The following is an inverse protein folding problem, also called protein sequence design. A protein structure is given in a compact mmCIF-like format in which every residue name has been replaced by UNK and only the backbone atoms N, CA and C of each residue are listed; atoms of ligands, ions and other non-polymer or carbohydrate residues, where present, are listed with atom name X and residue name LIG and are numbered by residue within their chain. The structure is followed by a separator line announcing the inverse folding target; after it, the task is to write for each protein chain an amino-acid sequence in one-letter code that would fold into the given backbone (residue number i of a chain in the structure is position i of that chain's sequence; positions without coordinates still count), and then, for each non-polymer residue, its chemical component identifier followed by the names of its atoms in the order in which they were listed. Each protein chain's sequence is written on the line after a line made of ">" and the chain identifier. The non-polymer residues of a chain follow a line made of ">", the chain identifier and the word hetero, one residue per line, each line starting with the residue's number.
data_IF_063827863364
#
_entry.id   IF_063827863364
#
_cell.length_a   1.000
_cell.length_b   1.000
_cell.length_c   1.000
_cell.angle_alpha   90.00
_cell.angle_beta   90.00
_cell.angle_gamma   90.00
#
_symmetry.space_group_name_H-M   'P 1'
#
loop_
_entity.id
_entity.type
_entity.pdbx_description
1 polymer ?
#
# COMPACT_ATOMS: atom_id res chain seq x y z
N UNK A 1 -5.91 19.74 4.84
CA UNK A 1 -7.07 19.44 5.96
C UNK A 1 -7.15 17.78 5.55
N UNK A 2 -6.73 16.89 4.73
CA UNK A 2 -6.59 16.09 4.61
C UNK A 2 -5.10 15.30 5.46
N UNK A 3 -4.12 15.58 5.15
CA UNK A 3 -2.79 15.77 6.08
C UNK A 3 -3.33 15.40 7.49
N UNK A 4 -3.72 16.33 8.34
CA UNK A 4 -4.42 16.25 9.23
C UNK A 4 -5.47 15.52 10.01
N UNK A 5 -6.41 15.15 9.26
CA UNK A 5 -7.26 14.02 9.22
C UNK A 5 -6.69 12.97 8.84
N UNK A 6 -5.48 12.20 8.16
CA UNK A 6 -5.00 11.29 8.35
C UNK A 6 -4.36 11.03 9.62
N UNK A 7 -3.53 11.90 9.97
CA UNK A 7 -2.78 12.20 11.39
C UNK A 7 -3.26 11.77 12.49
N UNK A 8 -4.62 12.46 12.57
CA UNK A 8 -6.06 12.54 13.35
C UNK A 8 -6.40 10.75 13.46
N UNK A 9 -6.19 10.45 12.47
CA UNK A 9 -7.03 8.71 12.51
C UNK A 9 -5.87 8.28 12.70
N UNK A 10 -4.68 8.06 12.44
CA UNK A 10 -3.24 7.67 12.64
C UNK A 10 -3.04 7.41 14.35
N UNK A 11 -3.33 8.53 14.61
CA UNK A 11 -2.80 8.78 16.13
C UNK A 11 -3.95 7.69 16.73
N UNK A 12 -5.51 8.10 16.54
CA UNK A 12 -6.26 7.58 16.98
C UNK A 12 -6.66 6.02 16.85
N UNK A 13 -6.11 5.68 15.74
CA UNK A 13 -6.25 4.01 15.90
C UNK A 13 -4.65 3.65 17.02
N UNK A 14 -3.69 4.16 16.86
CA UNK A 14 -2.58 3.88 17.83
C UNK A 14 -2.55 4.08 19.37
N UNK A 15 -3.91 4.76 19.68
CA UNK A 15 -4.36 5.78 21.29
C UNK A 15 -5.06 3.91 21.39
N UNK A 16 -5.46 3.38 20.41
CA UNK A 16 -6.53 1.83 20.83
C UNK A 16 -6.08 0.90 21.09
N UNK A 17 -4.82 0.38 20.67
CA UNK A 17 -3.96 -0.42 20.77
C UNK A 17 -3.94 -0.71 18.96
N UNK A 18 -4.28 -0.07 17.74
CA UNK A 18 -4.84 -0.73 16.11
C UNK A 18 -3.48 -0.16 15.81
N UNK A 19 -3.52 -1.16 14.45
CA UNK A 19 -2.34 -1.00 13.47
C UNK A 19 -3.10 0.12 12.57
N UNK A 20 -2.72 0.59 11.54
CA UNK A 20 -3.58 1.65 10.96
C UNK A 20 -2.50 1.80 9.95
N UNK A 21 -3.57 1.67 8.37
CA UNK A 21 -2.97 2.00 7.15
C UNK A 21 -2.82 2.69 5.95
N UNK A 22 -1.52 3.70 5.74
CA UNK A 22 -2.79 4.68 4.61
C UNK A 22 -2.60 4.04 3.17
N UNK A 23 -3.94 4.33 2.47
CA UNK A 23 -4.52 4.03 1.78
C UNK A 23 -4.55 5.04 0.38
N UNK A 24 -3.89 4.25 -0.96
CA UNK A 24 -3.27 4.98 -2.13
C UNK A 24 -2.70 6.71 -1.80
N UNK A 25 -3.21 7.73 -1.72
CA UNK A 25 -3.02 9.18 -1.11
C UNK A 25 -0.88 9.09 -1.32
N UNK A 26 -0.84 8.71 -2.76
CA UNK A 26 1.06 9.02 -2.79
C UNK A 26 1.66 9.59 -2.52
N UNK A 27 0.93 11.21 -2.92
CA UNK A 27 1.42 12.33 -2.73
C UNK A 27 1.63 12.91 -1.49
N UNK A 28 1.22 11.92 -0.46
CA UNK A 28 1.77 12.76 1.21
C UNK A 28 2.26 11.58 1.64
N UNK A 29 2.72 10.57 0.91
CA UNK A 29 3.76 9.33 1.41
C UNK A 29 5.00 9.99 2.72
N UNK A 30 5.66 11.03 1.94
CA UNK A 30 6.72 11.37 2.81
C UNK A 30 6.01 12.03 4.41
N UNK A 31 5.30 12.44 4.02
CA UNK A 31 4.90 13.61 5.34
C UNK A 31 4.05 12.26 6.42
N UNK A 32 3.24 11.60 5.98
CA UNK A 32 2.85 10.67 6.64
C UNK A 32 3.08 9.37 6.69
N UNK A 33 4.52 8.83 6.33
CA UNK A 33 5.22 7.64 6.71
C UNK A 33 5.58 7.22 8.00
N UNK A 34 5.79 8.09 8.68
CA UNK A 34 6.01 7.89 10.21
C UNK A 34 5.08 7.83 11.40
N UNK A 35 3.60 7.95 10.60
CA UNK A 35 2.52 8.05 11.45
C UNK A 35 1.52 6.73 11.10
N UNK A 36 1.92 6.02 10.03
CA UNK A 36 0.81 4.93 9.21
C UNK A 36 2.15 3.64 9.54
N UNK A 37 1.55 2.36 9.98
CA UNK A 37 1.96 1.29 10.27
C UNK A 37 2.33 0.32 8.82
N UNK A 38 1.71 0.43 7.93
CA UNK A 38 1.87 0.51 6.42
C UNK A 38 1.01 0.79 5.19
N UNK A 39 0.87 0.16 3.76
CA UNK A 39 0.37 1.28 3.15
C UNK A 39 -0.37 0.26 1.87
N UNK A 40 -1.42 0.64 1.18
CA UNK A 40 -2.08 -0.09 1.21
C UNK A 40 -2.42 0.56 -0.28
N UNK A 41 -1.90 0.05 -1.57
CA UNK A 41 -2.09 0.79 -2.84
C UNK A 41 -2.95 0.10 -3.64
N UNK A 42 -3.60 0.75 -4.97
CA UNK A 42 -4.23 0.38 -6.12
C UNK A 42 -3.46 0.80 -7.03
N UNK A 43 -3.06 0.17 -8.08
CA UNK A 43 -2.87 0.10 -9.03
C UNK A 43 -1.35 1.15 -9.63
N UNK A 44 -0.90 0.87 -8.85
CA UNK A 44 0.49 1.86 -8.78
C UNK A 44 1.32 1.67 -10.10
N UNK A 45 1.18 0.12 -10.63
CA UNK A 45 1.64 0.03 -11.71
C UNK A 45 1.70 0.44 -13.14
N UNK A 46 -0.01 0.45 -13.12
CA UNK A 46 -0.88 1.00 -14.27
C UNK A 46 -0.67 2.58 -14.77
N UNK A 47 -0.56 3.20 -12.68
CA UNK A 47 -0.08 4.77 -13.30
C UNK A 47 0.78 5.09 -12.80
N UNK A 48 2.08 4.21 -13.18
CA UNK A 48 3.33 4.49 -13.21
C UNK A 48 3.72 5.25 -11.85
N UNK A 49 3.06 4.58 -10.91
CA UNK A 49 3.34 5.61 -9.39
C UNK A 49 4.14 4.86 -8.40
N UNK A 50 4.64 3.12 -8.57
CA UNK A 50 4.62 2.31 -7.45
C UNK A 50 6.38 3.32 -6.73
N UNK A 51 7.09 4.00 -7.17
CA UNK A 51 8.21 4.79 -6.54
C UNK A 51 7.60 5.16 -5.28
N UNK A 52 6.77 5.73 -5.49
CA UNK A 52 6.47 6.92 -4.62
C UNK A 52 6.21 6.26 -2.94
N UNK A 53 5.75 4.76 -2.89
CA UNK A 53 5.17 4.03 -1.72
C UNK A 53 7.20 3.42 -1.15
N UNK A 54 8.11 3.93 -2.00
CA UNK A 54 9.74 3.05 -1.38
C UNK A 54 9.77 3.66 -0.14
N UNK A 55 8.92 4.73 0.60
CA UNK A 55 9.71 5.38 1.62
C UNK A 55 8.97 4.45 2.91
N UNK A 56 7.79 3.41 3.05
CA UNK A 56 7.39 2.60 3.48
C UNK A 56 8.51 1.37 3.42
N UNK A 57 8.56 0.82 2.37
CA UNK A 57 9.71 -0.39 2.27
C UNK A 57 11.31 0.22 2.91
N UNK A 58 11.80 1.32 2.70
CA UNK A 58 12.43 1.96 3.50
C UNK A 58 12.62 1.84 4.67
N UNK A 59 11.28 2.74 5.35
CA UNK A 59 11.18 2.14 6.54
C UNK A 59 11.03 1.24 7.49
N UNK A 60 11.10 -0.42 6.48
CA UNK A 60 10.67 -1.57 7.40
C UNK A 60 9.12 -1.56 7.07
N UNK A 61 8.26 -0.65 6.38
CA UNK A 61 6.83 -0.71 6.93
C UNK A 61 6.55 -1.83 5.39
N UNK A 62 5.41 -2.51 5.22
CA UNK A 62 4.92 -3.01 4.58
C UNK A 62 3.92 -2.57 3.54
N UNK A 63 3.93 -2.75 2.52
CA UNK A 63 3.01 -2.04 1.41
C UNK A 63 2.62 -3.24 0.76
N UNK A 64 1.26 -3.14 1.11
CA UNK A 64 0.15 -4.03 0.53
C UNK A 64 0.03 -3.65 -1.20
N UNK A 65 -0.67 -4.22 -2.22
CA UNK A 65 -0.41 -3.79 -3.17
C UNK A 65 -1.78 -4.51 -3.91
N UNK A 66 -2.25 -3.95 -5.05
CA UNK A 66 -3.38 -4.69 -6.10
C UNK A 66 -3.40 -4.38 -7.26
N UNK A 67 -3.21 -5.16 -8.43
CA UNK A 67 -3.49 -4.89 -9.31
C UNK A 67 -4.73 -5.36 -9.73
N UNK A 68 -5.73 -4.90 -10.70
CA UNK A 68 -6.99 -5.68 -11.50
C UNK A 68 -7.60 -6.26 -13.16
N UNK A 69 -6.17 -6.15 -13.05
CA UNK A 69 -6.42 -6.63 -15.01
C UNK A 69 -4.87 -7.78 -15.25
N UNK A 70 -3.79 -7.63 -14.86
CA UNK A 70 -3.09 -8.73 -15.11
C UNK A 70 -1.83 -8.94 -13.99
N UNK A 71 -1.06 -10.12 -14.73
CA UNK A 71 -0.31 -10.76 -13.28
C UNK A 71 1.61 -9.92 -13.93
N UNK A 72 1.37 -9.29 -14.75
CA UNK A 72 2.64 -9.01 -15.50
C UNK A 72 3.51 -8.53 -14.66
N UNK A 73 3.42 -7.34 -13.56
CA UNK A 73 4.11 -6.54 -12.72
C UNK A 73 4.51 -7.88 -11.22
N UNK A 74 4.25 -8.52 -11.41
CA UNK A 74 4.27 -9.75 -10.09
C UNK A 74 6.07 -9.44 -9.68
N UNK A 75 7.03 -10.01 -11.16
CA UNK A 75 8.28 -9.61 -11.36
C UNK A 75 9.00 -8.18 -10.31
N UNK A 76 8.26 -6.97 -10.85
CA UNK A 76 8.98 -6.11 -10.94
C UNK A 76 8.35 -5.42 -9.12
N UNK A 77 6.95 -5.80 -8.53
CA UNK A 77 6.39 -6.24 -7.22
C UNK A 77 7.20 -6.61 -6.28
N UNK A 78 7.57 -7.83 -6.42
CA UNK A 78 8.58 -8.78 -5.63
C UNK A 78 10.08 -8.04 -5.64
N UNK A 79 10.56 -7.71 -6.78
CA UNK A 79 11.97 -6.67 -6.49
C UNK A 79 12.04 -5.80 -6.07
N UNK A 80 10.97 -4.82 -5.64
CA UNK A 80 10.53 -3.66 -5.10
C UNK A 80 9.72 -4.00 -3.52
N UNK A 81 10.00 -5.33 -2.93
CA UNK A 81 9.23 -5.60 -2.07
C UNK A 81 7.93 -5.85 -1.19
N UNK A 82 6.97 -5.36 -2.38
CA UNK A 82 5.67 -5.28 -2.60
C UNK A 82 4.76 -6.33 -2.04
N UNK A 83 3.89 -6.40 -0.90
CA UNK A 83 3.10 -7.61 -0.97
C UNK A 83 1.81 -7.24 -1.70
N UNK A 84 1.86 -8.25 -3.00
CA UNK A 84 0.88 -7.65 -4.34
C UNK A 84 0.12 -8.86 -4.52
N UNK A 85 -0.90 -8.27 -5.26
CA UNK A 85 -2.18 -9.40 -5.19
C UNK A 85 -2.90 -9.31 -6.65
N UNK A 86 -2.87 -9.62 -7.68
CA UNK A 86 -3.98 -9.73 -9.05
C UNK A 86 -5.34 -9.76 -8.19
N UNK A 87 -6.34 -9.55 -8.50
CA UNK A 87 -8.16 -9.25 -7.78
C UNK A 87 -8.58 -9.10 -9.28
N UNK A 88 -9.49 -9.23 -8.94
CA UNK A 88 -10.84 -8.48 -9.87
C UNK A 88 -11.42 -6.94 -8.93
N UNK A 89 -11.92 -6.29 -9.84
CA UNK A 89 -12.20 -4.83 -9.40
C UNK A 89 -13.50 -5.03 -8.37
N UNK A 90 -14.07 -6.16 -8.11
CA UNK A 90 -15.38 -6.22 -7.32
C UNK A 90 -15.06 -6.85 -5.67
N UNK A 91 -13.20 -6.94 -5.75
CA UNK A 91 -12.97 -7.60 -4.39
C UNK A 91 -13.62 -8.69 -4.19
N UNK A 92 -14.14 -9.70 -5.00
CA UNK A 92 -14.53 -11.06 -4.25
C UNK A 92 -13.69 -11.74 -3.96
N UNK A 93 -13.80 -12.64 -4.00
CA UNK A 93 -13.02 -14.38 -3.24
C UNK A 93 -11.94 -14.29 -3.82
N UNK A 94 -11.53 -14.29 -5.33
CA UNK A 94 -10.58 -14.32 -6.16
C UNK A 94 -9.46 -13.68 -5.78
N UNK A 95 -8.32 -14.16 -5.92
CA UNK A 95 -6.78 -13.48 -6.14
C UNK A 95 -5.86 -14.37 -6.25
N UNK A 96 -4.67 -13.93 -6.67
CA UNK A 96 -3.63 -14.40 -7.72
C UNK A 96 -2.65 -13.53 -6.74
N UNK A 97 -1.80 -14.10 -5.61
CA UNK A 97 -0.58 -13.38 -5.38
C UNK A 97 0.89 -13.64 -6.03
N UNK A 98 1.29 -12.25 -6.35
CA UNK A 98 2.55 -12.13 -6.52
C UNK A 98 3.82 -13.01 -5.67
N UNK A 99 3.34 -13.23 -4.85
CA UNK A 99 4.51 -13.81 -3.84
C UNK A 99 3.42 -14.94 -3.62
N UNK A 100 3.99 -16.25 -3.63
CA UNK A 100 3.50 -17.33 -3.42
C UNK A 100 4.26 -18.70 -3.51
N UNK A 101 4.74 -20.05 -3.10
CA UNK A 101 5.91 -20.92 -2.89
C UNK A 101 5.11 -21.73 -4.49
#
# INVERSE_FOLDING_TARGET
>A
DQLNYNIFLANAAHARGLSIGLKNDVDQVKDLVSYFDWALNEECFKFNECDTLLPFINAGKPVFQTEYDTSQYCAQANSMNFNSLVKHLSLDAWRQPCRGT
#
